data_IF_472641290098
#
_entry.id   IF_472641290098
#
_cell.length_a   1.000
_cell.length_b   1.000
_cell.length_c   1.000
_cell.angle_alpha   90.00
_cell.angle_beta   90.00
_cell.angle_gamma   90.00
#
_symmetry.space_group_name_H-M   'P 1'
#
loop_
_entity.id
_entity.type
_entity.pdbx_description
1 polymer ?
#
# COMPACT_ATOMS: atom_id res chain seq x y z
N UNK A 1 43.66 29.83 57.85
CA UNK A 1 43.26 30.80 56.87
C UNK A 1 42.85 29.71 55.44
N UNK A 2 41.63 28.81 55.48
CA UNK A 2 41.94 27.79 54.59
C UNK A 2 41.12 28.60 53.43
N UNK A 3 41.40 28.15 52.09
CA UNK A 3 40.67 28.68 50.80
C UNK A 3 39.79 27.01 50.50
N UNK A 4 38.97 27.47 50.30
CA UNK A 4 37.54 26.56 49.55
C UNK A 4 37.75 26.12 48.11
N UNK A 5 37.98 25.39 47.58
CA UNK A 5 37.75 25.14 46.02
C UNK A 5 36.73 24.71 45.92
N UNK A 6 35.84 25.47 45.50
CA UNK A 6 34.42 24.83 44.65
C UNK A 6 34.70 24.08 43.27
N UNK A 7 33.67 23.18 43.82
CA UNK A 7 33.60 22.36 42.18
C UNK A 7 32.79 22.70 41.41
N UNK A 8 32.66 23.06 40.26
CA UNK A 8 31.22 23.76 39.32
C UNK A 8 30.82 21.76 39.00
N UNK A 9 29.82 21.41 39.32
CA UNK A 9 29.85 20.14 38.38
C UNK A 9 28.55 20.53 37.29
N UNK A 10 29.33 20.23 35.96
CA UNK A 10 28.23 20.39 34.68
C UNK A 10 27.14 19.06 34.54
N UNK A 11 26.35 19.89 34.67
CA UNK A 11 25.64 18.44 34.25
C UNK A 11 25.16 18.49 32.73
N UNK A 12 25.38 17.15 32.33
CA UNK A 12 24.68 17.12 31.05
C UNK A 12 23.28 16.81 30.94
N UNK A 13 22.94 17.29 30.12
CA UNK A 13 21.53 17.48 29.75
C UNK A 13 21.03 16.19 28.60
N UNK A 14 20.74 15.40 28.98
CA UNK A 14 20.51 14.15 28.05
C UNK A 14 19.06 14.23 27.19
N UNK A 15 19.13 15.09 26.03
CA UNK A 15 17.86 14.88 25.37
C UNK A 15 17.34 13.54 24.95
N UNK A 16 16.15 13.05 25.42
CA UNK A 16 15.52 11.74 24.95
C UNK A 16 14.70 12.41 24.04
N UNK A 17 15.14 12.24 22.37
CA UNK A 17 13.88 12.44 21.35
C UNK A 17 13.39 11.33 21.32
N UNK A 18 11.96 11.38 21.83
CA UNK A 18 10.96 10.09 21.81
C UNK A 18 10.61 10.84 20.07
N UNK A 19 11.07 9.51 19.71
CA UNK A 19 10.73 9.16 18.36
C UNK A 19 8.98 8.98 18.50
N UNK A 20 8.16 9.52 17.53
CA UNK A 20 6.83 8.75 17.34
C UNK A 20 7.01 6.94 17.22
N UNK A 21 6.43 6.28 17.40
CA UNK A 21 6.25 4.83 17.13
C UNK A 21 5.67 4.22 16.44
N UNK A 22 6.55 4.71 14.89
CA UNK A 22 5.99 3.54 14.15
C UNK A 22 5.32 2.22 14.86
N UNK A 23 4.30 1.55 14.19
CA UNK A 23 4.09 0.24 14.61
C UNK A 23 4.66 -0.73 13.29
N UNK A 24 5.42 -1.38 14.04
CA UNK A 24 5.99 -2.54 12.93
C UNK A 24 5.45 -3.49 12.82
N UNK A 25 5.09 -3.53 11.34
CA UNK A 25 4.20 -4.92 11.05
C UNK A 25 5.48 -5.51 10.33
N UNK A 26 4.92 -6.90 10.29
CA UNK A 26 5.77 -8.51 10.11
C UNK A 26 6.03 -8.27 8.95
N UNK A 27 7.04 -8.11 8.31
CA UNK A 27 7.37 -8.34 6.70
C UNK A 27 7.31 -9.73 6.68
N UNK A 28 7.21 -10.38 5.17
CA UNK A 28 7.22 -11.96 4.80
C UNK A 28 8.34 -11.97 4.55
N UNK A 29 9.31 -13.12 5.64
CA UNK A 29 10.50 -13.38 5.49
C UNK A 29 11.24 -12.96 6.97
N UNK A 30 10.65 -12.17 8.27
CA UNK A 30 11.24 -12.08 9.10
C UNK A 30 11.96 -10.66 9.13
N UNK A 31 11.56 -9.63 8.15
CA UNK A 31 12.07 -8.18 8.27
C UNK A 31 10.88 -7.16 8.97
N UNK A 32 11.72 -6.46 9.43
CA UNK A 32 10.53 -5.02 10.24
C UNK A 32 10.14 -4.49 9.39
N UNK A 33 9.38 -3.68 8.72
CA UNK A 33 8.44 -2.64 8.36
C UNK A 33 7.54 -2.35 8.64
N UNK A 34 7.55 -0.92 8.03
CA UNK A 34 6.62 0.19 8.26
C UNK A 34 5.52 0.09 7.24
N UNK A 35 4.46 -0.16 8.05
CA UNK A 35 2.83 -0.42 7.47
C UNK A 35 2.55 1.25 6.83
N UNK A 36 2.75 1.30 5.44
CA UNK A 36 1.63 2.78 4.76
C UNK A 36 0.50 2.75 4.54
N UNK A 37 -0.07 1.25 4.10
CA UNK A 37 -1.27 1.69 3.77
C UNK A 37 -1.98 0.17 4.36
N UNK A 38 -3.17 0.05 5.33
CA UNK A 38 -4.17 -0.79 5.77
C UNK A 38 -5.42 -0.26 5.21
N UNK A 39 -6.32 -1.07 4.23
CA UNK A 39 -7.13 -0.36 3.93
C UNK A 39 -8.49 -1.51 3.82
N UNK A 40 -9.29 -1.63 4.29
CA UNK A 40 -10.53 -2.85 4.82
C UNK A 40 -12.20 -2.09 3.93
N UNK A 41 -12.01 -1.46 3.17
CA UNK A 41 -13.37 -0.44 2.67
C UNK A 41 -14.53 -0.19 3.46
N UNK A 42 -14.66 -0.03 4.87
CA UNK A 42 -15.78 -0.02 5.44
C UNK A 42 -16.50 1.20 4.98
N UNK A 43 -15.99 2.00 4.24
CA UNK A 43 -16.65 3.43 3.71
C UNK A 43 -16.00 3.86 2.38
N UNK A 44 -16.72 2.77 1.17
CA UNK A 44 -15.66 3.43 -0.44
C UNK A 44 -15.99 4.59 -0.39
N UNK A 45 -17.43 5.56 -0.28
CA UNK A 45 -17.50 6.64 -0.26
C UNK A 45 -16.46 7.63 -0.30
N UNK A 46 -15.89 7.15 1.18
CA UNK A 46 -15.12 8.47 1.91
C UNK A 46 -13.54 8.06 2.09
N UNK A 47 -13.27 7.25 1.01
CA UNK A 47 -11.61 6.68 1.06
C UNK A 47 -10.64 8.02 1.17
N UNK A 48 -10.16 8.20 2.29
CA UNK A 48 -8.97 9.24 1.68
C UNK A 48 -7.87 9.13 1.08
N UNK A 49 -7.72 9.89 -0.02
CA UNK A 49 -6.59 9.86 -1.18
C UNK A 49 -6.57 8.67 -1.52
N UNK A 50 -7.73 7.68 -1.86
CA UNK A 50 -7.89 7.15 -3.13
C UNK A 50 -8.26 7.75 -4.26
N UNK A 51 -8.08 7.45 -5.52
CA UNK A 51 -9.15 7.76 -6.56
C UNK A 51 -9.81 6.66 -7.31
N UNK A 52 -11.17 6.78 -8.07
CA UNK A 52 -11.90 5.75 -8.17
C UNK A 52 -11.74 6.74 -9.99
N UNK A 53 -11.48 6.34 -10.94
CA UNK A 53 -11.46 6.59 -12.63
C UNK A 53 -12.24 5.59 -13.63
N UNK A 54 -13.58 5.90 -14.20
CA UNK A 54 -14.05 4.92 -15.25
C UNK A 54 -13.76 5.60 -16.71
N UNK A 55 -12.45 4.83 -16.94
CA UNK A 55 -12.82 5.05 -18.78
C UNK A 55 -13.26 4.06 -19.38
N UNK A 56 -14.47 3.24 -18.94
CA UNK A 56 -14.98 2.34 -19.60
C UNK A 56 -16.03 3.38 -20.99
N UNK A 57 -16.43 2.80 -22.48
CA UNK A 57 -16.90 3.20 -22.91
C UNK A 57 -17.88 2.07 -23.09
N UNK A 58 -19.24 2.78 -23.20
CA UNK A 58 -20.06 3.71 -22.74
C UNK A 58 -19.29 3.87 -21.10
N UNK A 59 -19.27 4.96 -20.17
CA UNK A 59 -19.00 4.87 -18.82
C UNK A 59 -20.44 5.10 -18.37
N UNK A 60 -19.88 3.91 -17.23
CA UNK A 60 -20.73 3.77 -16.38
C UNK A 60 -20.55 3.78 -14.55
N UNK A 61 -20.79 2.73 -13.85
CA UNK A 61 -20.59 2.87 -12.45
C UNK A 61 -18.98 3.21 -12.15
N UNK A 62 -18.37 3.49 -11.57
CA UNK A 62 -17.25 3.40 -10.38
C UNK A 62 -16.83 2.09 -9.96
N UNK A 63 -15.96 1.55 -9.29
CA UNK A 63 -15.80 1.06 -8.17
C UNK A 63 -16.80 1.53 -7.39
N UNK A 64 -17.16 0.18 -6.27
CA UNK A 64 -18.79 0.65 -5.25
C UNK A 64 -18.46 -0.33 -4.32
N UNK A 65 -19.38 0.31 -3.17
CA UNK A 65 -19.53 -0.66 -1.87
C UNK A 65 -19.76 -2.14 -2.05
N UNK A 66 -19.47 -3.34 -1.47
CA UNK A 66 -19.23 -4.06 -1.72
C UNK A 66 -20.78 -4.87 -1.48
N UNK A 67 -21.82 -5.66 -1.70
CA UNK A 67 -22.89 -6.14 -2.04
C UNK A 67 -22.53 -7.36 -1.02
N UNK A 68 -23.21 -7.46 0.22
CA UNK A 68 -23.22 -8.69 0.83
C UNK A 68 -24.45 -9.58 0.27
N UNK A 69 -25.45 -9.63 -0.09
CA UNK A 69 -26.52 -10.62 -0.81
C UNK A 69 -25.33 -11.50 -1.81
N UNK A 70 -24.76 -11.10 -2.49
CA UNK A 70 -23.03 -11.75 -3.69
C UNK A 70 -22.73 -12.75 -2.87
N UNK A 71 -21.95 -11.59 -2.03
CA UNK A 71 -21.19 -12.42 -1.28
C UNK A 71 -20.31 -11.71 0.11
N UNK A 72 -20.31 -11.90 1.56
CA UNK A 72 -19.81 -11.12 2.48
C UNK A 72 -18.10 -10.42 2.30
N UNK A 73 -17.98 -9.83 3.31
CA UNK A 73 -16.72 -9.08 2.91
C UNK A 73 -15.59 -10.62 3.35
N UNK A 74 -14.02 -10.36 3.47
CA UNK A 74 -13.02 -10.96 4.01
C UNK A 74 -12.50 -10.71 5.33
N UNK A 75 -12.94 -9.60 5.15
CA UNK A 75 -13.12 -9.08 7.22
C UNK A 75 -13.96 -8.06 7.46
N UNK A 76 -14.38 -7.48 8.55
CA UNK A 76 -15.14 -6.15 9.00
C UNK A 76 -16.41 -6.93 8.20
N UNK A 77 -17.96 -5.79 8.22
CA UNK A 77 -18.98 -5.69 8.21
C UNK A 77 -19.36 -6.56 6.78
N UNK A 78 -20.14 -7.22 6.83
CA UNK A 78 -20.55 -8.15 5.36
C UNK A 78 -20.43 -6.84 4.18
N UNK A 79 -20.25 -6.42 4.08
CA UNK A 79 -20.10 -5.27 2.83
C UNK A 79 -19.19 -4.41 2.67
N UNK A 80 -18.42 -5.03 3.63
CA UNK A 80 -16.88 -3.96 3.58
C UNK A 80 -15.47 -4.61 2.95
N UNK A 81 -16.31 -4.38 1.43
CA UNK A 81 -15.02 -4.53 0.35
C UNK A 81 -15.31 -3.49 -0.61
N UNK A 82 -14.53 -2.89 -1.65
CA UNK A 82 -14.49 -2.80 -2.79
C UNK A 82 -14.83 -3.65 -3.71
N UNK A 83 -16.20 -3.22 -4.73
CA UNK A 83 -16.52 -3.80 -5.48
C UNK A 83 -16.58 -3.45 -7.02
N UNK A 84 -16.24 -4.35 -8.26
CA UNK A 84 -16.31 -3.53 -9.18
C UNK A 84 -17.37 -4.71 -10.45
N UNK A 85 -17.79 -4.43 -11.61
CA UNK A 85 -18.69 -5.10 -12.18
C UNK A 85 -19.20 -5.02 -13.69
N UNK A 86 -19.42 -5.34 -14.32
CA UNK A 86 -20.12 -5.40 -15.90
C UNK A 86 -20.75 -4.12 -15.81
N UNK A 87 -21.67 -3.65 -14.96
CA UNK A 87 -22.00 -2.00 -15.04
C UNK A 87 -20.86 -0.87 -14.89
N UNK A 88 -19.87 -1.48 -14.63
CA UNK A 88 -18.10 -0.13 -15.27
C UNK A 88 -18.60 0.39 -16.49
N UNK A 89 -19.31 -0.35 -17.75
CA UNK A 89 -19.76 -0.03 -18.63
C UNK A 89 -21.53 0.62 -18.40
N UNK A 90 -21.87 1.44 -19.02
CA UNK A 90 -22.91 1.81 -19.14
C UNK A 90 -23.70 0.85 -19.34
N UNK A 91 -24.90 0.00 -18.91
CA UNK A 91 -25.74 -0.62 -19.13
C UNK A 91 -25.76 -2.08 -19.66
N UNK A 92 -24.74 -2.31 -18.92
CA UNK A 92 -23.82 -3.59 -19.10
C UNK A 92 -22.90 -4.21 -20.54
N UNK A 93 -23.03 -3.17 -21.51
CA UNK A 93 -22.13 -3.23 -22.74
C UNK A 93 -21.11 -2.36 -23.05
N UNK A 94 -19.98 -3.11 -23.68
CA UNK A 94 -19.25 -2.09 -24.34
C UNK A 94 -17.88 -2.38 -23.45
N UNK A 95 -16.99 -2.03 -23.42
CA UNK A 95 -15.81 -2.01 -22.77
C UNK A 95 -15.60 -1.56 -21.21
N UNK A 96 -15.48 -2.74 -20.22
CA UNK A 96 -15.10 -1.73 -19.14
C UNK A 96 -13.58 -1.32 -18.38
N UNK A 97 -13.27 -0.42 -18.39
CA UNK A 97 -12.19 -0.04 -17.47
C UNK A 97 -12.13 1.01 -16.71
N UNK A 98 -12.12 -0.01 -15.21
CA UNK A 98 -12.37 0.87 -14.26
C UNK A 98 -11.33 0.69 -13.01
N UNK A 99 -10.74 1.56 -12.96
CA UNK A 99 -9.80 1.43 -11.58
C UNK A 99 -10.02 2.18 -10.37
N UNK A 100 -8.91 1.46 -9.69
CA UNK A 100 -9.30 1.94 -8.00
C UNK A 100 -7.80 2.51 -7.98
N UNK A 101 -7.19 3.33 -7.78
CA UNK A 101 -5.82 3.85 -7.06
C UNK A 101 -5.67 4.24 -5.64
N UNK A 102 -4.63 3.71 -5.09
CA UNK A 102 -4.52 4.05 -3.90
C UNK A 102 -4.14 5.55 -3.94
N UNK A 103 -3.91 6.28 -2.34
CA UNK A 103 -2.97 7.17 -2.53
C UNK A 103 -1.68 7.08 -2.46
N UNK A 104 -0.83 7.94 -2.55
CA UNK A 104 0.81 8.26 -2.67
C UNK A 104 1.22 7.82 -1.40
N UNK A 105 2.00 6.82 -1.96
CA UNK A 105 2.77 6.17 -0.65
C UNK A 105 4.34 6.08 -0.85
N UNK A 106 4.83 6.68 0.51
CA UNK A 106 6.06 6.77 0.12
C UNK A 106 6.96 5.38 0.86
N UNK A 107 7.63 4.83 -0.31
CA UNK A 107 8.05 3.77 -0.04
C UNK A 107 9.96 3.64 0.64
N UNK A 108 10.20 2.83 0.78
CA UNK A 108 11.80 2.84 1.24
C UNK A 108 12.73 1.66 0.99
N UNK A 109 12.82 1.38 -0.51
CA UNK A 109 13.33 -0.07 -0.77
C UNK A 109 12.55 -1.15 -1.02
N UNK A 110 12.71 -2.34 -0.20
CA UNK A 110 11.71 -3.56 -0.50
C UNK A 110 10.13 -3.14 0.05
N UNK A 111 9.32 -3.38 -0.58
CA UNK A 111 7.96 -2.82 -0.10
C UNK A 111 7.33 -4.72 -0.56
N UNK A 112 6.29 -4.81 0.55
CA UNK A 112 5.14 -6.11 0.22
C UNK A 112 3.84 -5.34 -0.14
N UNK A 113 3.01 -5.53 -0.94
CA UNK A 113 1.51 -5.27 -1.50
C UNK A 113 1.30 -6.63 -1.06
N UNK A 114 0.02 -6.57 -0.21
CA UNK A 114 -0.94 -7.78 -0.22
C UNK A 114 -2.20 -7.39 0.03
N UNK A 115 -3.56 -8.23 -0.58
CA UNK A 115 -4.91 -8.01 -0.70
C UNK A 115 -5.63 -9.72 -0.45
N UNK A 116 -6.78 -9.50 -0.31
CA UNK A 116 -7.60 -10.37 -0.83
C UNK A 116 -8.61 -9.72 -1.88
N UNK A 117 -8.62 -10.99 -3.02
CA UNK A 117 -9.92 -10.77 -4.07
C UNK A 117 -10.67 -11.95 -4.25
N UNK A 118 -11.63 -12.08 -4.63
CA UNK A 118 -12.77 -13.40 -5.03
C UNK A 118 -13.50 -12.53 -6.16
N UNK A 119 -14.47 -13.71 -6.99
CA UNK A 119 -15.46 -13.24 -7.96
C UNK A 119 -16.53 -14.05 -7.71
N UNK A 120 -17.63 -13.82 -8.18
CA UNK A 120 -18.47 -14.45 -8.07
C UNK A 120 -18.24 -15.86 -9.06
N UNK A 121 -18.99 -16.89 -8.66
CA UNK A 121 -18.49 -17.54 -9.70
C UNK A 121 -19.69 -18.24 -10.79
N UNK A 122 -20.38 -17.41 -11.05
CA UNK A 122 -21.11 -17.53 -12.35
C UNK A 122 -20.54 -18.19 -13.57
N UNK A 123 -21.53 -18.89 -14.20
CA UNK A 123 -20.77 -19.95 -15.38
C UNK A 123 -20.82 -18.88 -16.73
N UNK A 124 -20.42 -19.15 -17.33
CA UNK A 124 -20.07 -18.08 -18.84
C UNK A 124 -19.24 -16.35 -18.59
N UNK A 125 -19.06 -16.61 -17.34
CA UNK A 125 -18.55 -14.89 -17.29
C UNK A 125 -16.41 -15.41 -17.15
N UNK A 126 -15.95 -14.68 -17.57
CA UNK A 126 -14.52 -14.50 -17.12
C UNK A 126 -14.29 -12.94 -16.80
N UNK A 127 -14.08 -12.78 -15.66
CA UNK A 127 -13.75 -11.32 -14.57
C UNK A 127 -12.24 -11.41 -14.90
N UNK A 128 -11.82 -10.73 -15.34
CA UNK A 128 -10.38 -9.84 -15.19
C UNK A 128 -9.89 -8.47 -14.57
N UNK A 129 -9.20 -9.08 -13.25
CA UNK A 129 -8.22 -7.88 -12.92
C UNK A 129 -6.77 -7.73 -12.96
N UNK A 130 -6.13 -7.04 -13.30
CA UNK A 130 -5.10 -6.27 -13.48
C UNK A 130 -4.60 -5.47 -12.04
N UNK A 131 -2.93 -6.14 -11.26
CA UNK A 131 -3.11 -5.45 -10.71
C UNK A 131 -1.68 -4.33 -11.04
N UNK A 132 -1.02 -2.96 -11.20
CA UNK A 132 -0.48 -2.53 -11.30
C UNK A 132 0.28 -1.08 -10.53
N UNK A 133 1.41 -0.79 -11.08
CA UNK A 133 2.41 -0.10 -10.23
C UNK A 133 2.16 1.39 -11.27
N UNK A 134 2.80 2.09 -10.33
CA UNK A 134 3.43 3.22 -11.33
C UNK A 134 4.08 4.51 -9.78
N UNK A 135 5.59 4.59 -10.39
CA UNK A 135 5.90 5.47 -9.63
C UNK A 135 5.54 6.79 -9.48
N UNK A 136 6.00 7.59 -8.77
CA UNK A 136 5.79 9.00 -8.76
C UNK A 136 4.01 9.36 -7.88
N UNK A 137 3.58 11.02 -7.85
CA UNK A 137 2.25 11.26 -7.48
C UNK A 137 1.07 11.47 -8.54
N UNK A 138 1.68 11.61 -9.58
CA UNK A 138 0.87 11.85 -10.62
C UNK A 138 -0.73 11.21 -10.54
N UNK A 139 -1.86 12.47 -11.55
CA UNK A 139 -3.43 11.88 -11.01
C UNK A 139 -3.88 10.83 -11.69
N UNK A 140 -3.24 10.72 -13.19
CA UNK A 140 -3.97 9.86 -13.72
C UNK A 140 -3.66 8.38 -14.16
N UNK A 141 -4.76 7.50 -15.40
CA UNK A 141 -3.88 6.52 -15.22
C UNK A 141 -2.73 5.64 -16.14
N UNK A 142 -2.34 6.40 -17.18
CA UNK A 142 -1.58 6.63 -18.04
C UNK A 142 0.34 6.15 -17.76
N UNK A 143 0.34 6.75 -16.07
CA UNK A 143 1.49 6.45 -15.45
C UNK A 143 1.87 4.75 -14.93
N UNK A 144 0.14 3.70 -14.91
CA UNK A 144 0.48 2.57 -14.25
C UNK A 144 1.17 1.93 -15.43
N UNK A 145 1.66 1.98 -15.79
CA UNK A 145 2.61 0.55 -16.93
C UNK A 145 2.79 -0.46 -16.38
N UNK A 146 3.54 -0.26 -15.34
CA UNK A 146 4.48 -1.91 -15.02
C UNK A 146 2.64 -2.67 -13.98
N UNK A 147 2.64 -4.01 -14.95
CA UNK A 147 1.79 -4.85 -14.29
C UNK A 147 2.60 -5.83 -13.30
N UNK A 148 1.81 -5.91 -12.32
CA UNK A 148 2.63 -6.82 -11.24
C UNK A 148 1.93 -8.48 -11.33
N UNK A 149 0.57 -8.24 -11.47
CA UNK A 149 0.21 -9.59 -11.22
C UNK A 149 -1.23 -9.51 -12.47
N UNK A 150 -2.03 -10.60 -12.68
CA UNK A 150 -3.73 -10.63 -13.40
C UNK A 150 -4.03 -11.62 -12.37
N UNK A 151 -5.65 -11.64 -12.62
CA UNK A 151 -6.41 -12.44 -12.22
C UNK A 151 -7.22 -12.57 -13.23
N UNK A 152 -7.88 -14.09 -13.67
CA UNK A 152 -9.24 -14.52 -14.58
C UNK A 152 -8.62 -14.22 -16.11
N UNK A 153 -9.67 -13.93 -17.03
CA UNK A 153 -9.14 -13.29 -18.13
C UNK A 153 -9.54 -14.63 -19.45
N UNK A 154 -9.37 -14.80 -20.31
CA UNK A 154 -9.09 -15.46 -21.09
C UNK A 154 -8.30 -16.77 -21.08
N UNK A 155 -8.52 -17.69 -20.47
CA UNK A 155 -8.00 -18.79 -19.90
C UNK A 155 -6.95 -19.02 -18.88
N UNK A 156 -7.35 -17.46 -18.08
CA UNK A 156 -6.73 -17.52 -16.61
C UNK A 156 -8.13 -18.06 -15.76
N UNK A 157 -7.67 -17.95 -13.95
CA UNK A 157 -8.74 -18.49 -13.39
C UNK A 157 -8.50 -17.26 -12.39
N UNK A 158 -9.71 -17.20 -12.10
CA UNK A 158 -9.92 -15.57 -10.40
C UNK A 158 -10.98 -16.46 -9.80
N UNK A 159 -10.41 -16.77 -8.14
CA UNK A 159 -10.28 -17.50 -7.51
C UNK A 159 -11.88 -16.70 -6.75
N UNK A 160 -12.67 -18.20 -6.71
CA UNK A 160 -13.93 -17.88 -6.35
C UNK A 160 -14.41 -17.47 -4.51
N UNK A 161 -13.26 -18.12 -4.04
CA UNK A 161 -12.88 -17.86 -2.57
C UNK A 161 -11.84 -16.45 -2.29
N UNK A 162 -11.86 -15.78 -1.37
CA UNK A 162 -11.54 -14.80 -0.77
C UNK A 162 -10.22 -15.56 -0.63
N UNK A 163 -8.99 -14.66 -1.68
CA UNK A 163 -7.56 -15.67 -2.14
C UNK A 163 -6.87 -14.47 -1.80
N UNK A 164 -5.71 -14.69 -0.85
CA UNK A 164 -4.97 -13.84 -0.69
C UNK A 164 -3.45 -13.52 -1.42
N UNK A 165 -3.07 -12.72 -2.09
CA UNK A 165 -2.06 -12.29 -2.65
C UNK A 165 -1.42 -11.81 -2.22
N UNK A 166 0.16 -11.66 -2.61
CA UNK A 166 1.10 -10.99 -2.51
C UNK A 166 2.22 -10.99 -2.88
N UNK A 167 3.19 -9.79 -3.19
CA UNK A 167 4.03 -9.71 -3.79
C UNK A 167 4.98 -8.52 -3.70
N UNK A 168 6.63 -8.61 -3.88
CA UNK A 168 7.61 -7.72 -3.41
C UNK A 168 8.01 -7.02 -4.33
N UNK A 169 7.60 -5.67 -4.39
CA UNK A 169 8.62 -4.17 -4.92
C UNK A 169 9.93 -3.91 -4.37
N UNK A 170 10.85 -3.70 -5.26
CA UNK A 170 11.97 -2.93 -4.50
C UNK A 170 11.69 -1.64 -5.22
N UNK A 171 11.71 -0.48 -4.63
CA UNK A 171 11.11 1.16 -4.76
C UNK A 171 11.76 1.68 -3.79
N UNK A 172 12.38 2.92 -3.88
CA UNK A 172 12.49 3.84 -2.85
C UNK A 172 12.10 5.08 -3.89
N UNK A 173 11.41 5.69 -3.26
CA UNK A 173 10.31 7.23 -3.37
C UNK A 173 9.07 6.99 -3.40
N UNK A 174 8.23 7.89 -3.69
CA UNK A 174 6.92 8.02 -4.16
C UNK A 174 6.23 7.43 -5.16
N UNK A 175 5.17 6.51 -5.05
CA UNK A 175 4.40 5.83 -5.99
C UNK A 175 3.11 5.06 -5.55
N UNK A 176 2.30 4.72 -6.37
CA UNK A 176 0.96 3.96 -6.36
C UNK A 176 0.85 2.84 -6.72
N UNK A 177 -0.46 1.80 -6.13
CA UNK A 177 -0.52 0.67 -6.68
C UNK A 177 -2.05 0.86 -7.39
N UNK A 178 -2.38 0.52 -8.72
CA UNK A 178 -3.89 0.48 -8.88
C UNK A 178 -4.14 -1.26 -9.28
N UNK A 179 -5.55 -1.02 -8.89
CA UNK A 179 -6.61 -2.57 -9.46
C UNK A 179 -7.24 -1.79 -10.54
N UNK A 180 -7.15 -2.75 -12.21
CA UNK A 180 -7.75 -1.98 -12.89
C UNK A 180 -9.06 -3.54 -13.41
N UNK A 181 -10.09 -3.10 -12.97
CA UNK A 181 -11.19 -4.41 -13.63
C UNK A 181 -11.66 -3.79 -15.10
N UNK A 182 -11.15 -4.80 -15.89
CA UNK A 182 -10.75 -4.34 -17.65
C UNK A 182 -11.70 -5.80 -18.06
N UNK A 183 -12.37 -5.29 -19.39
CA UNK A 183 -12.52 -6.76 -20.41
C UNK A 183 -14.18 -6.18 -21.20
N UNK A 184 -14.63 -7.13 -21.55
CA UNK A 184 -15.85 -6.65 -22.68
C UNK A 184 -17.03 -6.72 -21.20
N UNK A 185 -17.62 -6.21 -21.48
CA UNK A 185 -18.87 -6.11 -20.21
C UNK A 185 -19.88 -7.40 -20.17
N UNK A 186 -20.06 -7.83 -21.44
CA UNK A 186 -20.70 -8.97 -21.49
C UNK A 186 -20.09 -10.38 -21.24
N UNK A 187 -18.68 -10.43 -20.82
CA UNK A 187 -17.95 -11.50 -20.31
C UNK A 187 -17.72 -11.18 -19.21
N UNK A 188 -17.58 -9.98 -18.15
CA UNK A 188 -17.43 -9.62 -17.46
C UNK A 188 -19.15 -10.13 -15.94
N UNK A 189 -18.47 -10.10 -14.71
CA UNK A 189 -19.63 -10.43 -13.64
C UNK A 189 -19.32 -8.77 -12.61
N UNK A 190 -18.85 -10.23 -11.56
CA UNK A 190 -18.51 -9.23 -10.44
C UNK A 190 -16.71 -9.53 -9.53
N UNK A 191 -16.82 -8.56 -9.37
CA UNK A 191 -15.62 -8.72 -8.44
C UNK A 191 -15.48 -8.48 -7.09
N UNK A 192 -14.62 -8.54 -6.12
CA UNK A 192 -14.78 -8.03 -4.92
C UNK A 192 -13.22 -7.81 -4.71
N UNK A 193 -12.59 -6.68 -3.73
CA UNK A 193 -11.40 -6.83 -3.22
C UNK A 193 -11.40 -5.86 -1.82
N UNK A 194 -10.34 -6.70 -1.09
CA UNK A 194 -10.46 -6.46 0.39
C UNK A 194 -8.95 -6.84 1.03
N UNK A 195 -8.58 -5.92 2.19
CA UNK A 195 -7.61 -5.95 2.86
C UNK A 195 -6.65 -5.49 1.90
N UNK A 196 -6.53 -4.41 1.74
CA UNK A 196 -5.53 -3.90 0.47
C UNK A 196 -4.45 -3.41 1.72
N UNK A 197 -3.13 -3.74 1.88
CA UNK A 197 -1.78 -3.44 2.60
C UNK A 197 -0.55 -3.41 2.06
N UNK A 198 -0.04 -2.52 2.34
CA UNK A 198 1.11 -2.52 1.95
C UNK A 198 1.93 -2.14 3.26
N UNK A 199 3.40 -2.73 3.26
CA UNK A 199 4.83 -2.87 4.21
C UNK A 199 5.58 -2.39 3.71
N UNK A 200 6.19 -1.53 3.97
CA UNK A 200 7.76 -0.91 3.00
C UNK A 200 8.90 -0.91 3.85
N UNK A 201 10.56 -1.78 3.82
CA UNK A 201 11.19 -1.33 4.76
C UNK A 201 11.35 -0.10 5.89
N UNK A 202 11.95 0.20 6.75
CA UNK A 202 12.31 1.21 7.68
C UNK A 202 13.34 1.56 7.04
N UNK A 203 13.03 2.73 6.43
CA UNK A 203 14.67 3.79 6.34
C UNK A 203 15.75 3.19 7.02
N UNK A 204 17.01 2.71 7.18
CA UNK A 204 18.00 2.75 7.69
C UNK A 204 18.34 4.28 7.94
N UNK A 205 18.61 4.21 9.63
CA UNK A 205 19.26 5.38 9.84
C UNK A 205 20.67 5.43 9.38
N UNK A 206 20.86 5.76 8.77
CA UNK A 206 22.16 6.05 7.89
C UNK A 206 23.16 5.41 9.24
N UNK A 207 23.29 4.46 9.30
CA UNK A 207 24.57 3.69 10.08
C UNK A 207 26.02 4.60 9.23
N UNK A 208 26.18 4.96 8.44
CA UNK A 208 27.21 5.94 8.30
C UNK A 208 27.42 7.38 8.27
N UNK A 209 25.92 7.83 8.73
CA UNK A 209 26.44 8.63 10.09
C UNK A 209 26.25 8.96 11.38
N UNK A 210 25.82 7.94 11.90
CA UNK A 210 26.03 7.90 13.38
C UNK A 210 27.29 6.75 13.32
N UNK A 211 28.02 6.14 12.08
CA UNK A 211 29.67 6.29 12.41
C UNK A 211 30.20 6.98 12.23
N UNK A 212 29.86 8.44 11.42
CA UNK A 212 30.80 9.54 11.29
C UNK A 212 31.07 10.41 12.73
N UNK A 213 29.43 10.16 13.21
CA UNK A 213 28.84 11.23 14.60
C UNK A 213 29.71 10.38 15.95
N UNK A 214 29.92 9.09 15.68
CA UNK A 214 31.04 8.38 16.48
C UNK A 214 32.12 8.44 16.53
N UNK A 215 33.08 8.55 15.22
CA UNK A 215 34.29 8.43 15.22
C UNK A 215 34.49 9.91 15.34
N UNK A 216 33.65 10.98 15.00
CA UNK A 216 33.95 12.46 15.19
C UNK A 216 34.14 12.88 16.84
N UNK A 217 32.79 12.49 17.35
CA UNK A 217 33.24 12.41 18.85
C UNK A 217 34.33 11.42 19.35
N UNK A 218 34.73 10.59 19.06
CA UNK A 218 36.36 9.99 19.89
C UNK A 218 37.45 10.94 19.52
N UNK A 219 37.05 11.19 17.61
CA UNK A 219 38.26 12.00 17.89
C UNK A 219 38.93 13.43 18.21
N UNK A 220 37.23 13.78 19.08
CA UNK A 220 37.13 15.23 19.52
C UNK A 220 37.75 15.03 21.09
N UNK A 221 37.01 13.65 21.30
CA UNK A 221 37.74 13.07 22.86
C UNK A 221 39.14 13.24 23.07
N UNK A 222 39.73 12.29 22.14
CA UNK A 222 40.97 12.28 22.08
C UNK A 222 41.99 13.25 22.08
N UNK A 223 41.99 14.56 21.21
CA UNK A 223 42.59 15.98 21.47
C UNK A 223 42.04 16.88 22.94
N UNK A 224 41.17 16.36 23.82
CA UNK A 224 41.43 16.96 25.14
C UNK A 224 42.42 16.47 25.94
N UNK A 225 42.33 14.79 25.47
CA UNK A 225 43.82 14.24 26.76
C UNK A 225 45.03 14.70 26.44
N UNK A 226 45.44 15.05 25.04
CA UNK A 226 46.75 15.58 24.72
C UNK A 226 47.12 16.88 25.32
N UNK A 227 46.34 17.80 25.14
CA UNK A 227 46.96 18.68 26.61
C UNK A 227 46.49 18.89 27.87
#
# INVERSE_FOLDING_TARGET
MKLLKSYTAAGALALAALAPGAANAAYGSGGTGVLVLNEGFGNLAGLPGWTLVNNSDPAGSTWFQGNADIFGAQSGAANSYAAASFLGAANGFGTVDNWLITPVLSLSGLTNLSFYTAHEATPGFADYLEVRWAPGAGGGTDGFSTLLTSFGGAGGSYPTDWTRWSSDLNFQGEGRFAFRYVGDANSLNYIGLDTVRVVTAVPEPSLYVMLALGLGALSFMRRKTLN
#
